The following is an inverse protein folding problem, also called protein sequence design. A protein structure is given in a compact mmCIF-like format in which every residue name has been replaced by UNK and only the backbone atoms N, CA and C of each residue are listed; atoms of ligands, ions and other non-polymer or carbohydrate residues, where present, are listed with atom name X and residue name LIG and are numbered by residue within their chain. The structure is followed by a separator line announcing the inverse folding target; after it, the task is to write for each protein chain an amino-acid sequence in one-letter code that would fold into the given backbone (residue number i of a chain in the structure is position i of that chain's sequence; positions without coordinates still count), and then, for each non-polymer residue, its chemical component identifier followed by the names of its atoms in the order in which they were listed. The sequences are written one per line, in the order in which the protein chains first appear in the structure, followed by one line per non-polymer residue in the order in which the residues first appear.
data_IF_163945091602
#
_entry.id   IF_163945091602
#
_cell.length_a   1.000
_cell.length_b   1.000
_cell.length_c   1.000
_cell.angle_alpha   90.00
_cell.angle_beta   90.00
_cell.angle_gamma   90.00
#
_symmetry.space_group_name_H-M   'P 1'
#
loop_
_entity.id
_entity.type
_entity.pdbx_description
1 polymer ?
#
# COMPACT_ATOMS: atom_id res chain seq x y z
N UNK A 1 -20.78 -17.84 -18.22
CA UNK A 1 -19.50 -17.36 -16.98
C UNK A 1 -20.12 -17.69 -15.93
N UNK A 2 -19.45 -18.68 -15.28
CA UNK A 2 -20.09 -19.50 -14.11
C UNK A 2 -19.47 -19.10 -12.74
N UNK A 3 -19.97 -18.11 -11.77
CA UNK A 3 -19.69 -17.56 -10.65
C UNK A 3 -19.50 -18.29 -9.33
N UNK A 4 -18.41 -18.31 -8.74
CA UNK A 4 -18.80 -18.73 -7.05
C UNK A 4 -18.75 -17.51 -6.52
N UNK A 5 -19.64 -17.26 -5.19
CA UNK A 5 -19.71 -16.72 -4.31
C UNK A 5 -18.99 -17.08 -2.46
N UNK A 6 -17.99 -16.22 -1.96
CA UNK A 6 -17.53 -16.23 -1.36
C UNK A 6 -18.17 -14.95 -0.10
N UNK A 7 -18.64 -15.78 0.75
CA UNK A 7 -19.24 -14.37 1.48
C UNK A 7 -20.35 -13.70 1.13
N UNK A 8 -21.58 -13.15 2.05
CA UNK A 8 -22.33 -12.44 2.05
C UNK A 8 -22.47 -10.88 1.90
N UNK A 9 -22.36 -9.83 1.46
CA UNK A 9 -22.93 -8.50 1.83
C UNK A 9 -23.89 -7.54 1.33
N UNK A 10 -24.14 -6.38 1.23
CA UNK A 10 -25.12 -5.53 0.37
C UNK A 10 -24.82 -5.63 -1.02
N UNK A 11 -23.15 -5.30 -1.63
CA UNK A 11 -23.00 -5.36 -2.85
C UNK A 11 -22.22 -6.33 -3.21
N UNK A 12 -21.92 -8.13 -3.35
CA UNK A 12 -22.07 -9.11 -3.51
C UNK A 12 -24.01 -9.71 -3.82
N UNK A 13 -25.26 -8.95 -2.82
CA UNK A 13 -26.42 -9.18 -3.65
C UNK A 13 -26.68 -8.22 -4.72
N UNK A 14 -26.10 -7.13 -4.78
CA UNK A 14 -25.65 -6.62 -6.15
C UNK A 14 -25.41 -7.42 -7.98
N UNK A 15 -24.62 -7.81 -7.02
CA UNK A 15 -23.56 -8.21 -8.16
C UNK A 15 -24.16 -9.55 -8.52
N UNK A 16 -25.00 -10.25 -7.44
CA UNK A 16 -26.24 -11.74 -7.96
C UNK A 16 -26.88 -11.21 -8.86
N UNK A 17 -28.29 -10.28 -8.05
CA UNK A 17 -28.85 -9.33 -8.69
C UNK A 17 -28.30 -9.22 -10.28
N UNK A 18 -27.44 -8.68 -10.85
CA UNK A 18 -27.30 -8.05 -12.01
C UNK A 18 -27.21 -9.81 -12.97
N UNK A 19 -26.12 -10.54 -12.08
CA UNK A 19 -25.79 -11.56 -12.56
C UNK A 19 -26.93 -12.72 -13.33
N UNK A 20 -27.63 -12.54 -12.19
CA UNK A 20 -29.26 -13.82 -12.74
C UNK A 20 -30.05 -12.99 -13.18
N UNK A 21 -30.23 -11.39 -14.02
CA UNK A 21 -30.30 -10.76 -15.13
C UNK A 21 -30.08 -10.59 -16.29
N UNK A 22 -28.79 -11.85 -16.57
CA UNK A 22 -27.74 -11.56 -17.03
C UNK A 22 -27.77 -13.51 -17.84
N UNK A 23 -28.05 -13.52 -19.19
CA UNK A 23 -28.76 -14.75 -20.05
C UNK A 23 -27.11 -15.42 -19.75
N UNK A 24 -25.58 -14.86 -19.63
CA UNK A 24 -24.80 -15.57 -19.69
C UNK A 24 -24.00 -15.84 -18.67
N UNK A 25 -24.21 -15.56 -17.35
CA UNK A 25 -23.63 -15.21 -15.96
C UNK A 25 -25.20 -16.44 -15.38
N UNK A 26 -23.82 -17.57 -14.47
CA UNK A 26 -24.66 -18.32 -13.62
C UNK A 26 -23.89 -18.10 -12.59
N UNK A 27 -24.76 -18.16 -10.92
CA UNK A 27 -23.71 -18.23 -9.97
C UNK A 27 -24.21 -20.05 -9.87
N UNK A 28 -23.17 -20.80 -9.50
CA UNK A 28 -22.97 -22.41 -9.19
C UNK A 28 -22.62 -22.66 -8.40
N UNK A 29 -22.48 -21.81 -7.46
CA UNK A 29 -21.79 -22.25 -5.82
C UNK A 29 -21.76 -20.72 -4.79
N UNK A 30 -22.52 -21.14 -3.80
CA UNK A 30 -22.17 -20.67 -2.53
C UNK A 30 -21.28 -20.96 -1.19
N UNK A 31 -20.00 -19.72 -0.91
CA UNK A 31 -19.23 -19.97 0.13
C UNK A 31 -19.59 -19.21 1.54
N UNK A 32 -20.40 -19.83 2.59
CA UNK A 32 -20.94 -18.82 3.15
C UNK A 32 -19.92 -18.70 4.52
N UNK A 33 -19.91 -17.42 4.71
CA UNK A 33 -19.49 -17.00 6.52
C UNK A 33 -19.91 -17.58 7.28
N UNK A 34 -19.76 -17.47 8.47
CA UNK A 34 -20.01 -18.46 9.42
C UNK A 34 -21.45 -17.38 10.06
N UNK A 35 -22.41 -18.28 10.31
CA UNK A 35 -24.12 -17.93 10.53
C UNK A 35 -24.43 -17.25 9.49
N UNK A 36 -24.26 -17.14 7.75
CA UNK A 36 -24.98 -16.56 6.36
C UNK A 36 -26.22 -17.69 6.29
N UNK A 37 -27.45 -17.42 6.07
CA UNK A 37 -28.12 -17.96 5.69
C UNK A 37 -27.65 -18.55 4.15
N UNK A 38 -28.12 -19.96 3.42
CA UNK A 38 -27.75 -19.89 2.11
C UNK A 38 -28.34 -19.87 0.97
N UNK A 39 -28.03 -19.15 0.28
CA UNK A 39 -28.34 -18.63 -1.50
C UNK A 39 -29.78 -19.41 -1.68
N UNK A 40 -30.66 -19.10 -1.76
CA UNK A 40 -31.72 -20.08 -2.42
C UNK A 40 -31.58 -20.17 -3.70
N UNK A 41 -31.75 -21.54 -4.08
CA UNK A 41 -31.06 -22.44 -5.82
C UNK A 41 -29.72 -22.12 -5.34
N UNK A 42 -29.48 -21.60 -4.78
CA UNK A 42 -27.67 -22.01 -5.20
C UNK A 42 -26.80 -23.31 -4.39
N UNK A 43 -26.39 -24.02 -4.63
CA UNK A 43 -25.57 -25.28 -3.91
C UNK A 43 -24.44 -24.56 -2.91
N UNK A 44 -24.22 -25.06 -1.47
CA UNK A 44 -23.50 -24.82 -0.72
C UNK A 44 -21.95 -25.57 -0.22
N UNK A 45 -21.17 -25.40 -0.46
CA UNK A 45 -20.03 -26.02 0.10
C UNK A 45 -19.41 -25.57 1.03
N UNK A 46 -18.75 -26.52 2.24
CA UNK A 46 -17.92 -26.07 3.40
C UNK A 46 -16.40 -25.65 2.91
N UNK A 47 -16.06 -26.45 1.77
CA UNK A 47 -14.55 -26.41 2.32
C UNK A 47 -14.04 -25.84 0.65
N UNK A 48 -12.82 -25.33 0.74
CA UNK A 48 -12.27 -24.86 -0.26
C UNK A 48 -12.35 -26.25 -2.37
N UNK A 49 -11.68 -27.37 -1.62
CA UNK A 49 -12.07 -28.39 -2.59
C UNK A 49 -13.55 -28.85 -3.45
N UNK A 50 -14.57 -27.81 -3.38
CA UNK A 50 -15.63 -27.39 -4.01
C UNK A 50 -15.52 -26.32 -5.23
N UNK A 51 -14.32 -25.53 -4.33
CA UNK A 51 -14.05 -24.16 -5.83
C UNK A 51 -12.76 -24.90 -6.79
N UNK A 52 -11.59 -25.64 -5.77
CA UNK A 52 -10.53 -26.24 -6.69
C UNK A 52 -11.03 -27.33 -7.83
N UNK A 53 -12.39 -27.98 -7.41
CA UNK A 53 -12.88 -28.85 -8.19
C UNK A 53 -12.70 -28.26 -10.00
N UNK A 54 -11.86 -28.57 -10.91
CA UNK A 54 -11.43 -27.57 -11.88
C UNK A 54 -12.54 -27.59 -13.20
N UNK A 55 -13.77 -28.13 -12.77
CA UNK A 55 -14.71 -27.66 -13.94
C UNK A 55 -16.15 -26.95 -13.74
N UNK A 56 -15.83 -26.51 -12.67
CA UNK A 56 -16.96 -25.55 -12.48
C UNK A 56 -17.21 -24.24 -12.19
N UNK A 57 -16.26 -23.36 -11.99
CA UNK A 57 -15.99 -21.72 -11.63
C UNK A 57 -15.06 -21.54 -12.45
N UNK A 58 -15.61 -19.82 -13.22
CA UNK A 58 -15.17 -19.31 -14.16
C UNK A 58 -14.66 -18.01 -13.60
N UNK A 59 -15.12 -17.53 -12.32
CA UNK A 59 -14.42 -16.49 -11.68
C UNK A 59 -15.25 -16.74 -10.60
N UNK A 60 -15.07 -15.72 -9.39
CA UNK A 60 -14.93 -15.91 -7.95
C UNK A 60 -16.07 -14.33 -7.06
N UNK A 61 -16.82 -14.32 -7.18
CA UNK A 61 -17.26 -13.23 -6.09
C UNK A 61 -16.17 -12.91 -4.84
N UNK A 62 -16.28 -12.00 -4.20
CA UNK A 62 -16.08 -12.23 -2.85
C UNK A 62 -15.96 -10.84 -1.89
N UNK A 63 -17.14 -11.15 -1.04
CA UNK A 63 -17.74 -9.82 -0.05
C UNK A 63 -16.47 -9.20 0.45
N UNK A 64 -17.05 -7.94 0.75
CA UNK A 64 -16.00 -7.47 1.68
C UNK A 64 -15.41 -7.79 3.01
N UNK A 65 -14.20 -7.34 3.78
CA UNK A 65 -13.93 -7.92 5.11
C UNK A 65 -14.62 -6.82 6.27
N UNK A 66 -15.15 -7.88 6.93
CA UNK A 66 -15.58 -6.66 8.40
C UNK A 66 -14.72 -7.41 9.32
N UNK A 67 -14.35 -6.84 10.48
CA UNK A 67 -13.74 -7.57 11.64
C UNK A 67 -13.65 -8.67 11.85
N UNK A 68 -14.96 -9.68 12.15
CA UNK A 68 -15.41 -10.91 12.54
C UNK A 68 -14.56 -11.82 11.55
N UNK A 69 -14.49 -11.02 9.95
CA UNK A 69 -14.04 -12.24 8.85
C UNK A 69 -13.06 -11.63 8.20
N UNK A 70 -12.03 -10.57 8.67
CA UNK A 70 -10.71 -9.83 8.60
C UNK A 70 -9.75 -11.81 8.02
N UNK A 71 -9.48 -12.13 9.28
CA UNK A 71 -8.76 -13.03 9.13
C UNK A 71 -8.50 -14.25 8.26
N UNK A 72 -9.86 -14.73 8.07
CA UNK A 72 -10.20 -15.65 7.32
C UNK A 72 -10.04 -15.20 6.04
N UNK A 73 -11.28 -14.31 5.54
CA UNK A 73 -11.09 -13.29 4.02
C UNK A 73 -9.56 -13.30 3.32
N UNK A 74 -8.57 -12.81 4.19
CA UNK A 74 -7.15 -12.34 4.20
C UNK A 74 -6.71 -14.03 3.51
N UNK A 75 -6.72 -14.91 4.38
CA UNK A 75 -6.70 -16.21 3.82
C UNK A 75 -7.36 -16.82 2.74
N UNK A 76 -8.72 -16.47 2.79
CA UNK A 76 -9.50 -16.69 1.61
C UNK A 76 -8.88 -16.18 0.34
N UNK A 77 -8.38 -15.14 -0.05
CA UNK A 77 -7.64 -14.14 -1.07
C UNK A 77 -6.51 -15.02 -1.13
N UNK A 78 -5.50 -15.10 0.01
CA UNK A 78 -4.26 -15.88 -0.79
C UNK A 78 -4.80 -17.17 -1.40
N UNK A 79 -5.31 -18.26 -0.96
CA UNK A 79 -6.03 -19.01 -1.61
C UNK A 79 -6.17 -19.24 -3.37
N UNK A 80 -7.56 -18.44 -3.37
CA UNK A 80 -8.13 -17.42 -4.64
C UNK A 80 -6.85 -17.33 -5.25
N UNK A 81 -6.05 -16.46 -5.26
CA UNK A 81 -4.89 -16.03 -6.01
C UNK A 81 -3.48 -17.39 -6.38
N UNK A 82 -3.84 -17.93 -5.55
CA UNK A 82 -2.94 -19.14 -5.50
C UNK A 82 -3.76 -20.15 -6.60
N UNK A 83 -4.83 -19.98 -6.54
CA UNK A 83 -5.67 -21.26 -7.45
C UNK A 83 -5.76 -20.35 -9.47
N UNK A 84 -5.17 -19.55 -9.12
CA UNK A 84 -5.54 -18.94 -10.72
C UNK A 84 -6.67 -18.26 -11.07
N UNK A 85 -7.99 -17.87 -10.34
CA UNK A 85 -8.83 -18.00 -10.81
C UNK A 85 -9.62 -16.20 -10.75
N UNK A 86 -9.71 -15.77 -11.92
CA UNK A 86 -10.16 -14.56 -11.81
C UNK A 86 -11.34 -14.02 -10.37
N UNK A 87 -10.85 -13.12 -10.02
CA UNK A 87 -11.52 -12.85 -8.40
C UNK A 87 -12.15 -10.99 -8.55
N UNK A 88 -13.12 -10.99 -8.70
CA UNK A 88 -13.73 -9.64 -7.99
C UNK A 88 -14.03 -9.56 -6.63
N UNK A 89 -13.40 -8.83 -6.27
CA UNK A 89 -13.55 -8.41 -4.80
C UNK A 89 -14.26 -6.98 -3.98
N UNK A 90 -15.32 -7.08 -3.01
CA UNK A 90 -16.11 -6.13 -2.50
C UNK A 90 -14.72 -5.31 -1.72
N UNK A 91 -14.40 -3.75 -2.19
CA UNK A 91 -13.50 -3.38 -1.22
C UNK A 91 -13.70 -2.58 -0.32
N UNK A 92 -13.52 -2.63 1.03
CA UNK A 92 -12.06 -3.29 1.27
C UNK A 92 -12.32 -4.99 1.64
N UNK A 93 -11.29 -5.41 1.54
CA UNK A 93 -11.10 -7.05 0.92
C UNK A 93 -10.23 -7.53 2.16
N UNK A 94 -9.42 -6.80 2.44
CA UNK A 94 -8.53 -7.23 3.35
C UNK A 94 -7.75 -5.56 4.06
N UNK A 95 -6.89 -6.08 5.18
CA UNK A 95 -5.98 -5.01 5.84
C UNK A 95 -5.22 -4.87 4.42
N UNK A 96 -4.29 -3.49 4.26
CA UNK A 96 -3.89 -3.15 3.80
C UNK A 96 -2.08 -3.98 3.39
N UNK A 97 -1.45 -4.53 4.82
CA UNK A 97 -0.47 -5.00 4.52
C UNK A 97 -0.88 -6.74 3.77
N UNK A 98 -1.52 -7.02 3.71
CA UNK A 98 -2.20 -8.22 3.12
C UNK A 98 -2.09 -7.76 2.17
N UNK A 99 -3.02 -6.94 1.57
CA UNK A 99 -3.40 -6.32 0.29
C UNK A 99 -2.05 -5.94 -1.02
N UNK A 100 -0.98 -6.06 -0.16
CA UNK A 100 0.18 -5.53 -0.61
C UNK A 100 0.98 -7.25 -0.59
N UNK A 101 0.52 -8.32 0.04
CA UNK A 101 1.22 -9.08 -0.18
C UNK A 101 0.52 -10.10 -1.33
N UNK A 102 -0.50 -9.51 -1.33
CA UNK A 102 -1.26 -10.22 -2.62
C UNK A 102 -0.70 -9.48 -4.37
N UNK A 103 -0.56 -8.15 -4.06
CA UNK A 103 0.05 -7.41 -5.01
C UNK A 103 1.50 -8.25 -5.45
N UNK A 104 2.19 -8.22 -4.42
CA UNK A 104 3.67 -9.06 -4.76
C UNK A 104 3.90 -10.05 -5.43
N UNK A 105 2.49 -11.45 -5.57
CA UNK A 105 2.17 -12.48 -5.55
C UNK A 105 1.61 -12.15 -7.32
N UNK A 106 0.57 -11.48 -7.35
CA UNK A 106 -0.08 -10.66 -8.56
C UNK A 106 1.01 -10.23 -9.65
N UNK A 107 1.81 -9.52 -9.48
CA UNK A 107 2.61 -9.40 -10.18
C UNK A 107 4.01 -10.28 -10.75
N UNK A 108 4.29 -11.67 -9.87
CA UNK A 108 4.71 -12.44 -10.29
C UNK A 108 3.71 -13.93 -10.92
N UNK A 109 2.84 -14.00 -10.76
CA UNK A 109 1.82 -14.94 -11.54
C UNK A 109 1.14 -14.04 -12.41
N UNK A 110 0.20 -15.13 -13.18
CA UNK A 110 -1.14 -14.31 -14.59
C UNK A 110 -2.60 -14.04 -13.28
N UNK A 111 -1.93 -13.67 -12.13
CA UNK A 111 -3.40 -13.25 -11.86
C UNK A 111 -4.57 -12.42 -12.10
N UNK A 112 -5.22 -12.41 -11.88
CA UNK A 112 -6.53 -11.96 -12.90
C UNK A 112 -7.52 -11.20 -11.12
N UNK A 113 -6.99 -9.96 -10.58
CA UNK A 113 -7.94 -9.58 -9.33
C UNK A 113 -8.21 -7.95 -9.99
N UNK A 114 -9.33 -8.04 -9.74
CA UNK A 114 -9.79 -6.94 -9.56
C UNK A 114 -11.13 -6.50 -8.25
N UNK A 115 -11.25 -5.49 -8.37
CA UNK A 115 -11.96 -4.66 -7.27
C UNK A 115 -13.48 -4.27 -7.37
N UNK A 116 -14.70 -4.32 -6.63
CA UNK A 116 -15.63 -3.96 -6.86
C UNK A 116 -16.16 -2.59 -5.90
N UNK A 117 -16.16 -1.04 -6.62
CA UNK A 117 -16.05 0.01 -5.87
C UNK A 117 -17.25 0.59 -6.33
N UNK A 118 -18.27 -0.03 -6.32
CA UNK A 118 -19.28 1.24 -6.93
C UNK A 118 -19.19 2.33 -7.21
N UNK A 119 -19.26 2.74 -6.14
CA UNK A 119 -18.98 4.17 -6.07
C UNK A 119 -17.68 4.77 -6.49
N UNK A 120 -16.75 4.24 -6.62
CA UNK A 120 -15.65 4.87 -7.12
C UNK A 120 -15.42 4.37 -9.13
N UNK A 121 -16.20 3.50 -9.14
CA UNK A 121 -16.22 2.97 -10.66
C UNK A 121 -17.10 4.10 -11.54
N UNK A 122 -17.82 5.14 -10.80
CA UNK A 122 -19.06 5.91 -11.53
C UNK A 122 -18.30 6.93 -12.48
N UNK A 123 -18.38 6.55 -13.96
CA UNK A 123 -17.96 8.15 -14.64
C UNK A 123 -18.43 9.32 -14.13
N UNK A 124 -19.09 10.03 -13.21
CA UNK A 124 -19.42 11.21 -12.55
C UNK A 124 -17.78 11.49 -12.26
N UNK A 125 -16.53 10.87 -11.73
CA UNK A 125 -15.47 11.45 -11.09
C UNK A 125 -14.62 11.90 -12.42
N UNK A 126 -14.68 10.93 -13.67
CA UNK A 126 -14.37 11.42 -14.85
C UNK A 126 -14.59 12.92 -14.81
N UNK A 127 -15.57 13.49 -14.77
CA UNK A 127 -16.67 14.88 -14.98
C UNK A 127 -15.91 15.59 -13.67
N UNK A 128 -15.57 14.83 -12.66
CA UNK A 128 -15.23 15.84 -11.69
C UNK A 128 -13.90 16.41 -11.86
N UNK A 129 -12.92 15.08 -12.04
CA UNK A 129 -11.60 15.33 -12.70
C UNK A 129 -11.36 16.53 -13.93
N UNK A 130 -12.35 16.57 -14.67
CA UNK A 130 -12.27 17.48 -16.02
C UNK A 130 -13.34 19.04 -15.43
N UNK A 131 -13.80 19.22 -14.13
CA UNK A 131 -13.85 20.42 -13.74
C UNK A 131 -12.97 20.38 -12.67
N UNK A 132 -11.91 19.62 -12.41
CA UNK A 132 -10.82 20.35 -10.93
C UNK A 132 -9.75 20.53 -12.18
N UNK A 133 -9.41 19.99 -13.33
CA UNK A 133 -8.45 20.90 -14.31
C UNK A 133 -8.97 21.49 -14.97
N UNK A 134 -9.91 21.57 -15.23
CA UNK A 134 -10.83 23.03 -16.10
C UNK A 134 -12.19 23.71 -15.43
N UNK A 135 -11.76 24.13 -14.41
CA UNK A 135 -12.78 24.58 -13.21
C UNK A 135 -13.70 25.79 -13.88
N UNK A 136 -13.65 26.23 -15.03
CA UNK A 136 -14.54 27.42 -15.62
C UNK A 136 -14.94 28.18 -14.83
N UNK A 137 -15.93 28.13 -14.62
CA UNK A 137 -17.05 29.59 -13.34
C UNK A 137 -16.67 29.24 -12.01
N UNK A 138 -16.17 28.15 -11.85
CA UNK A 138 -15.31 27.54 -10.33
C UNK A 138 -14.59 28.47 -10.27
N UNK A 139 -13.60 28.85 -10.72
CA UNK A 139 -12.15 29.33 -10.32
C UNK A 139 -11.17 28.00 -9.86
N UNK A 140 -10.29 28.49 -9.64
CA UNK A 140 -9.22 27.12 -9.42
C UNK A 140 -9.92 26.44 -8.07
N UNK A 141 -9.59 25.16 -8.19
CA UNK A 141 -10.44 24.19 -7.06
C UNK A 141 -9.23 24.54 -5.76
N UNK A 142 -10.25 24.65 -4.57
CA UNK A 142 -9.21 25.17 -3.37
C UNK A 142 -9.34 23.70 -2.68
N UNK A 143 -10.47 23.13 -2.61
CA UNK A 143 -10.95 22.13 -1.35
C UNK A 143 -12.17 21.22 -1.81
N UNK A 144 -11.43 20.20 -1.78
CA UNK A 144 -12.95 19.06 -1.54
C UNK A 144 -13.14 18.41 -0.40
N UNK A 145 -14.77 18.65 -0.40
CA UNK A 145 -15.52 17.89 0.73
C UNK A 145 -15.83 16.84 0.55
N UNK A 146 -15.77 15.69 0.83
CA UNK A 146 -16.67 14.46 0.83
C UNK A 146 -17.69 14.07 2.25
N UNK A 147 -18.42 14.07 1.79
CA UNK A 147 -19.24 13.92 3.38
C UNK A 147 -20.51 12.43 2.88
N UNK A 148 -19.81 11.86 4.16
CA UNK A 148 -20.72 9.82 4.10
C UNK A 148 -21.58 9.62 4.91
N UNK A 149 -22.97 9.75 4.55
CA UNK A 149 -23.72 9.49 5.70
C UNK A 149 -23.81 7.85 6.28
N UNK A 150 -23.26 7.89 7.57
CA UNK A 150 -23.74 6.22 7.93
C UNK A 150 -25.02 5.77 8.91
N UNK A 151 -25.31 4.88 8.90
CA UNK A 151 -26.39 4.25 10.04
C UNK A 151 -26.01 4.15 10.83
N UNK A 152 -24.83 3.62 11.06
CA UNK A 152 -24.63 3.25 12.42
C UNK A 152 -22.92 4.53 12.42
N UNK A 153 -23.12 4.71 14.13
CA UNK A 153 -21.88 5.59 14.49
C UNK A 153 -20.64 4.75 14.74
N UNK A 154 -20.58 3.41 14.51
CA UNK A 154 -19.33 2.71 14.58
C UNK A 154 -18.14 2.98 14.09
N UNK A 155 -17.13 3.12 14.69
CA UNK A 155 -15.58 3.38 14.15
C UNK A 155 -15.23 2.86 12.77
N UNK A 156 -15.62 1.81 13.12
CA UNK A 156 -14.91 0.31 11.93
C UNK A 156 -15.74 0.44 10.62
N UNK A 157 -17.03 1.23 11.05
CA UNK A 157 -18.06 0.97 9.71
C UNK A 157 -17.80 2.05 9.37
N UNK A 158 -17.43 3.21 9.83
CA UNK A 158 -16.76 4.90 9.61
C UNK A 158 -15.67 4.51 8.53
N UNK A 159 -14.08 3.53 9.46
CA UNK A 159 -13.17 3.31 8.88
C UNK A 159 -13.18 2.49 7.50
N UNK A 160 -14.67 1.60 7.37
CA UNK A 160 -14.32 0.54 6.04
C UNK A 160 -15.29 2.11 5.15
N UNK A 161 -16.08 2.63 5.36
CA UNK A 161 -16.27 3.70 4.62
C UNK A 161 -15.33 4.32 3.71
N UNK A 162 -14.92 4.96 4.84
CA UNK A 162 -13.48 6.01 4.25
C UNK A 162 -12.50 4.54 3.42
N UNK A 163 -12.38 3.77 3.74
CA UNK A 163 -11.55 3.06 2.79
C UNK A 163 -12.06 3.08 1.11
N UNK A 164 -13.42 3.09 1.58
CA UNK A 164 -14.47 3.07 0.21
C UNK A 164 -14.18 4.56 -0.78
N UNK A 165 -14.00 5.33 0.44
CA UNK A 165 -14.21 6.98 -0.21
C UNK A 165 -12.64 7.20 -0.48
N UNK A 166 -12.09 6.73 0.20
CA UNK A 166 -10.61 6.94 -0.54
C UNK A 166 -10.08 7.04 -1.69
N UNK A 167 -11.14 5.90 -2.72
CA UNK A 167 -10.23 6.28 -3.86
C UNK A 167 -11.02 7.32 -4.38
N UNK A 168 -12.42 7.34 -4.36
CA UNK A 168 -12.78 8.57 -4.76
C UNK A 168 -11.73 10.25 -4.69
N UNK A 169 -11.40 10.03 -3.46
CA UNK A 169 -10.35 11.22 -2.83
C UNK A 169 -9.06 10.93 -3.60
N UNK A 170 -8.71 10.13 -4.06
CA UNK A 170 -6.98 9.57 -4.79
C UNK A 170 -7.24 10.15 -6.26
N UNK A 171 -8.75 9.22 -6.55
CA UNK A 171 -9.13 10.19 -8.27
C UNK A 171 -9.25 11.63 -8.37
N UNK A 172 -9.39 12.41 -7.56
CA UNK A 172 -9.82 14.01 -7.51
C UNK A 172 -8.64 14.67 -7.04
N UNK A 173 -7.47 14.28 -6.02
CA UNK A 173 -6.29 14.23 -5.86
C UNK A 173 -5.06 14.19 -6.01
N UNK A 174 -5.35 13.07 -7.08
CA UNK A 174 -3.95 12.14 -7.33
C UNK A 174 -3.57 11.52 -5.51
N UNK A 175 -2.04 11.10 -6.29
CA UNK A 175 -1.19 10.33 -4.75
C UNK A 175 -1.50 11.66 -3.76
N UNK A 176 -2.11 10.46 -2.38
CA UNK A 176 -2.24 11.31 -1.20
C UNK A 176 -0.30 11.47 -0.57
N UNK A 177 -0.08 12.61 0.06
CA UNK A 177 1.05 12.66 0.48
C UNK A 177 1.00 12.85 2.69
N UNK A 178 -0.01 12.95 2.71
CA UNK A 178 -0.06 13.38 4.11
C UNK A 178 -1.64 13.41 4.31
N UNK A 179 -2.23 12.60 5.78
CA UNK A 179 -3.54 12.52 6.45
C UNK A 179 -3.32 12.73 7.77
N UNK A 180 -4.27 13.89 8.06
CA UNK A 180 -4.39 14.01 8.87
C UNK A 180 -5.95 13.65 9.48
N UNK A 181 -5.66 12.78 10.40
CA UNK A 181 -7.40 12.57 11.15
C UNK A 181 -7.62 13.38 12.60
N UNK A 182 -8.83 14.02 12.90
CA UNK A 182 -9.41 14.56 14.08
C UNK A 182 -10.81 13.52 14.81
N UNK A 183 -9.98 13.18 15.77
CA UNK A 183 -11.30 12.52 16.83
C UNK A 183 -11.74 13.27 17.92
N UNK A 184 -12.79 13.61 18.17
CA UNK A 184 -13.69 14.34 19.22
C UNK A 184 -13.19 13.87 20.71
N UNK A 185 -13.28 12.22 20.78
CA UNK A 185 -12.85 11.59 21.81
C UNK A 185 -11.72 11.37 22.55
N UNK A 186 -10.95 11.73 23.51
CA UNK A 186 -9.79 11.49 24.39
C UNK A 186 -9.48 10.39 24.52
N UNK A 187 -10.55 9.46 24.81
CA UNK A 187 -11.00 8.52 25.39
C UNK A 187 -10.86 7.21 24.50
N UNK A 188 -11.09 7.62 22.83
CA UNK A 188 -10.57 6.19 22.20
C UNK A 188 -12.15 6.86 21.23
N UNK A 189 -11.75 6.36 19.54
CA UNK A 189 -12.75 6.76 18.70
C UNK A 189 -14.25 6.34 18.38
N UNK A 190 -14.91 5.64 19.76
CA UNK A 190 -16.11 5.27 19.75
C UNK A 190 -17.30 5.68 19.26
N UNK A 191 -17.42 7.13 19.06
CA UNK A 191 -18.70 7.53 18.71
C UNK A 191 -18.59 8.80 18.19
N UNK A 192 -17.49 9.52 17.08
CA UNK A 192 -16.74 10.28 16.79
C UNK A 192 -16.83 10.38 15.60
N UNK A 193 -17.93 11.49 14.53
CA UNK A 193 -17.36 11.67 13.18
C UNK A 193 -15.79 11.96 12.56
N UNK A 194 -15.43 10.75 12.14
CA UNK A 194 -14.25 10.56 11.51
C UNK A 194 -13.87 11.85 10.46
N UNK A 195 -13.02 12.73 10.84
CA UNK A 195 -12.98 13.76 9.91
C UNK A 195 -11.14 13.66 9.45
N UNK A 196 -11.04 13.58 7.90
CA UNK A 196 -10.04 13.50 7.01
C UNK A 196 -9.58 14.61 6.73
N UNK A 197 -8.27 15.45 6.83
CA UNK A 197 -7.56 16.60 6.08
C UNK A 197 -6.48 15.42 5.44
N UNK A 198 -7.04 15.00 3.33
CA UNK A 198 -5.58 14.48 2.97
C UNK A 198 -5.12 15.57 1.59
N UNK A 199 -3.98 16.29 1.93
CA UNK A 199 -3.13 17.30 0.69
C UNK A 199 -2.37 15.78 -0.14
N UNK A 200 -2.60 16.29 -1.43
CA UNK A 200 -1.76 15.58 -2.30
C UNK A 200 -1.04 15.93 -3.02
N UNK A 201 -0.72 17.00 -3.84
CA UNK A 201 0.68 18.01 -4.24
C UNK A 201 0.41 19.16 -3.47
N UNK A 202 1.64 19.67 -3.28
CA UNK A 202 1.71 20.86 -2.08
C UNK A 202 0.99 22.28 -2.50
N UNK A 203 0.61 22.30 -4.16
CA UNK A 203 -0.14 23.47 -5.00
C UNK A 203 -1.60 22.97 -5.32
N UNK A 204 -1.76 21.70 -4.69
CA UNK A 204 -3.00 21.26 -5.05
C UNK A 204 -4.39 21.15 -4.08
N UNK A 205 -5.52 21.00 -4.39
CA UNK A 205 -6.79 21.22 -3.49
C UNK A 205 -6.56 19.95 -2.55
N UNK A 206 -7.39 20.11 -1.27
CA UNK A 206 -7.35 19.77 0.29
C UNK A 206 -8.11 18.97 0.09
N UNK A 207 -8.56 17.30 0.00
CA UNK A 207 -9.30 17.19 0.41
C UNK A 207 -9.88 16.77 1.85
N UNK A 208 -11.19 17.32 2.41
CA UNK A 208 -11.63 16.83 3.62
C UNK A 208 -13.14 16.04 3.78
N UNK A 209 -12.75 14.74 4.21
CA UNK A 209 -13.60 13.60 4.28
C UNK A 209 -14.30 13.19 6.03
N UNK A 210 -15.56 13.17 5.84
CA UNK A 210 -16.56 13.06 7.16
C UNK A 210 -17.57 12.10 7.27
N UNK A 211 -17.67 11.43 8.53
CA UNK A 211 -18.45 10.70 8.49
C UNK A 211 -19.50 11.36 9.34
N UNK A 212 -21.30 11.51 9.08
CA UNK A 212 -22.07 12.10 9.22
C UNK A 212 -23.37 11.14 10.01
N UNK A 213 -23.77 10.95 11.25
CA UNK A 213 -24.69 9.93 11.74
C UNK A 213 -26.23 10.64 11.91
N UNK A 214 -26.63 11.03 10.94
CA UNK A 214 -27.97 11.92 10.64
C UNK A 214 -28.85 11.14 9.79
N UNK A 215 -30.19 10.57 9.74
CA UNK A 215 -30.99 9.81 9.23
C UNK A 215 -30.90 10.16 7.51
N UNK A 216 -30.72 9.24 6.95
CA UNK A 216 -30.07 9.07 5.37
C UNK A 216 -30.88 10.11 4.53
N UNK A 217 -30.60 11.62 4.33
CA UNK A 217 -31.06 12.37 3.02
C UNK A 217 -30.34 11.92 1.61
N UNK A 218 -28.83 11.51 1.50
CA UNK A 218 -28.01 11.55 1.14
C UNK A 218 -26.59 10.65 1.04
N UNK A 219 -26.47 9.09 0.61
CA UNK A 219 -25.92 8.46 0.37
C UNK A 219 -24.30 9.03 1.17
N UNK A 220 -23.90 9.93 -0.21
CA UNK A 220 -22.56 10.17 -0.56
C UNK A 220 -23.40 11.46 -0.83
N UNK A 221 -22.12 12.43 -0.37
CA UNK A 221 -22.44 13.86 -0.88
C UNK A 221 -20.65 14.80 -1.35
N UNK A 222 -20.17 15.11 -1.90
CA UNK A 222 -19.20 15.81 -2.91
C UNK A 222 -19.38 16.97 -3.50
N UNK A 223 -18.69 18.01 -2.38
CA UNK A 223 -18.52 19.30 -3.23
C UNK A 223 -17.40 19.74 -3.45
N UNK A 224 -17.24 20.63 -4.50
CA UNK A 224 -15.75 21.05 -5.32
C UNK A 224 -15.92 22.24 -5.01
N UNK A 225 -14.72 22.84 -4.01
CA UNK A 225 -14.96 24.40 -3.42
C UNK A 225 -13.73 25.14 -4.02
N UNK A 226 -14.35 25.99 -5.24
CA UNK A 226 -13.59 26.72 -5.84
C UNK A 226 -13.46 28.09 -5.36
N UNK A 227 -12.56 29.20 -6.08
CA UNK A 227 -11.91 30.74 -5.70
C UNK A 227 -13.48 31.14 -6.16
N UNK A 228 -14.53 31.09 -7.12
CA UNK A 228 -15.63 31.77 -7.52
C UNK A 228 -16.59 31.34 -7.09
N UNK A 229 -17.01 29.72 -7.41
CA UNK A 229 -18.18 29.38 -7.18
C UNK A 229 -17.89 27.53 -6.26
N UNK A 230 -18.98 27.14 -6.20
CA UNK A 230 -19.20 25.55 -5.76
C UNK A 230 -20.01 24.94 -6.85
N UNK A 231 -19.39 23.25 -6.75
CA UNK A 231 -20.21 22.37 -7.39
C UNK A 231 -20.92 21.07 -6.12
N UNK A 232 -21.69 20.63 -6.39
CA UNK A 232 -22.10 19.53 -5.40
C UNK A 232 -22.63 18.82 -6.31
N UNK A 233 -22.42 17.71 -5.82
CA UNK A 233 -22.54 16.10 -6.39
C UNK A 233 -23.48 15.38 -5.13
N UNK A 234 -24.53 15.18 -5.42
CA UNK A 234 -25.70 14.29 -4.41
C UNK A 234 -26.19 13.02 -4.77
N UNK A 235 -25.47 11.94 -4.19
CA UNK A 235 -25.72 10.55 -4.23
C UNK A 235 -26.66 9.14 -3.19
N UNK A 236 -27.94 9.30 -3.67
CA UNK A 236 -28.44 8.34 -2.90
C UNK A 236 -28.80 6.85 -3.67
N UNK A 237 -28.71 5.98 -2.71
CA UNK A 237 -29.44 4.86 -3.35
C UNK A 237 -30.43 4.75 -3.92
N UNK A 238 -30.27 4.24 -5.47
CA UNK A 238 -31.46 3.76 -6.15
C UNK A 238 -32.00 5.07 -7.03
N UNK A 239 -31.12 6.26 -6.83
CA UNK A 239 -30.85 7.29 -7.58
C UNK A 239 -30.13 7.73 -8.93
N UNK A 240 -30.02 8.10 -9.64
CA UNK A 240 -29.08 8.81 -10.36
C UNK A 240 -28.51 10.14 -10.07
N UNK A 241 -27.07 9.83 -9.69
CA UNK A 241 -26.17 11.26 -9.22
C UNK A 241 -26.17 12.68 -10.10
N UNK A 242 -27.01 13.35 -8.98
CA UNK A 242 -26.80 14.98 -10.06
C UNK A 242 -25.84 15.79 -9.25
N UNK A 243 -25.48 16.48 -10.33
CA UNK A 243 -24.18 17.51 -10.12
C UNK A 243 -25.26 18.44 -9.95
N UNK A 244 -25.30 19.40 -9.07
CA UNK A 244 -25.20 21.30 -9.02
C UNK A 244 -23.85 22.05 -9.21
N UNK A 245 -23.92 22.57 -9.98
CA UNK A 245 -22.93 23.55 -10.44
C UNK A 245 -23.77 25.25 -10.49
N UNK A 246 -23.17 25.70 -9.66
CA UNK A 246 -23.34 27.24 -9.45
C UNK A 246 -25.03 27.39 -9.48
N UNK A 247 -25.75 26.17 -9.09
CA UNK A 247 -27.30 26.31 -8.84
C UNK A 247 -27.90 25.61 -10.40
N UNK A 248 -27.34 25.40 -11.40
CA UNK A 248 -27.85 24.34 -12.59
C UNK A 248 -27.32 22.97 -12.31
N UNK A 249 -28.38 22.33 -12.35
CA UNK A 249 -28.25 20.77 -12.08
C UNK A 249 -28.05 20.38 -13.70
N UNK A 250 -27.04 19.36 -13.33
CA UNK A 250 -26.24 18.42 -14.80
C UNK A 250 -26.33 17.21 -14.76
N UNK A 251 -27.83 16.54 -15.40
CA UNK A 251 -27.90 14.98 -15.22
C UNK A 251 -26.73 14.30 -15.39
N UNK A 252 -26.75 13.40 -14.98
CA UNK A 252 -25.41 12.13 -15.43
C UNK A 252 -26.42 10.72 -16.17
N UNK A 253 -25.53 10.52 -17.14
CA UNK A 253 -26.27 9.31 -17.45
C UNK A 253 -26.39 7.78 -16.13
N UNK A 254 -27.44 6.69 -16.81
CA UNK A 254 -27.43 5.81 -15.72
C UNK A 254 -26.14 4.99 -15.80
N UNK A 255 -25.75 5.01 -14.34
CA UNK A 255 -24.98 4.09 -14.79
C UNK A 255 -25.09 2.52 -13.73
N UNK A 256 -24.85 1.06 -14.15
CA UNK A 256 -24.95 -0.12 -13.47
C UNK A 256 -23.47 -0.61 -13.38
N UNK A 257 -23.05 -0.47 -12.07
CA UNK A 257 -21.64 -0.45 -11.85
C UNK A 257 -21.56 -1.90 -11.39
N UNK A 258 -22.73 -2.70 -10.73
CA UNK A 258 -22.64 -4.24 -10.54
C UNK A 258 -22.52 -4.71 -12.37
N UNK A 259 -23.39 -4.41 -13.08
CA UNK A 259 -23.14 -5.11 -14.75
C UNK A 259 -21.76 -4.46 -15.59
N UNK A 260 -20.94 -3.26 -14.94
CA UNK A 260 -19.73 -3.15 -15.47
C UNK A 260 -18.98 -3.60 -15.01
N UNK A 261 -19.05 -3.57 -13.59
CA UNK A 261 -17.95 -4.97 -13.04
C UNK A 261 -18.16 -6.36 -13.38
N UNK A 262 -18.99 -6.84 -14.06
CA UNK A 262 -19.55 -8.21 -14.24
C UNK A 262 -18.89 -8.75 -15.87
N UNK A 263 -19.07 -7.09 -16.62
CA UNK A 263 -18.34 -7.34 -17.92
C UNK A 263 -16.73 -6.80 -17.71
N UNK A 264 -16.22 -6.68 -17.12
CA UNK A 264 -14.78 -5.98 -16.92
C UNK A 264 -14.18 -7.62 -15.94
N UNK A 265 -15.20 -8.14 -15.62
CA UNK A 265 -14.10 -9.62 -14.86
C UNK A 265 -14.48 -10.53 -16.16
N UNK A 266 -15.27 -10.22 -16.83
CA UNK A 266 -15.26 -11.54 -17.99
C UNK A 266 -14.24 -11.15 -18.74
N UNK A 267 -13.52 -10.08 -18.77
CA UNK A 267 -12.74 -9.79 -20.25
C UNK A 267 -11.24 -8.94 -19.12
N UNK A 268 -11.31 -9.58 -17.80
CA UNK A 268 -10.29 -9.53 -16.93
C UNK A 268 -8.70 -10.19 -17.59
N UNK A 269 -7.40 -9.47 -17.84
CA UNK A 269 -6.53 -9.67 -18.38
C UNK A 269 -5.57 -10.22 -17.12
N UNK A 270 -4.51 -10.76 -17.07
CA UNK A 270 -3.12 -11.08 -16.53
C UNK A 270 -2.69 -9.69 -16.43
N UNK A 271 -2.36 -9.33 -15.23
CA UNK A 271 -1.95 -8.03 -15.08
C UNK A 271 -2.30 -6.71 -15.40
N UNK A 272 -3.77 -6.99 -14.96
CA UNK A 272 -4.52 -5.45 -15.55
C UNK A 272 -5.44 -5.47 -14.19
N UNK A 273 -4.95 -5.28 -12.78
CA UNK A 273 -5.69 -5.14 -11.65
C UNK A 273 -5.80 -3.64 -11.15
N UNK A 274 -6.93 -3.21 -11.01
CA UNK A 274 -7.23 -1.85 -9.95
C UNK A 274 -7.10 -1.90 -8.44
N UNK A 275 -7.06 -3.63 -7.61
CA UNK A 275 -6.49 -3.51 -6.76
C UNK A 275 -4.81 -2.41 -5.95
N UNK A 276 -3.98 -2.35 -6.64
CA UNK A 276 -3.15 -1.52 -5.80
C UNK A 276 -3.57 -0.36 -5.62
N UNK A 277 -4.77 0.09 -6.23
CA UNK A 277 -5.51 1.61 -6.45
C UNK A 277 -6.95 1.39 -4.74
N UNK A 278 -7.06 0.45 -4.68
CA UNK A 278 -7.97 -0.25 -3.80
C UNK A 278 -7.08 -0.58 -2.30
N UNK A 279 -6.26 -1.26 -2.48
CA UNK A 279 -5.41 -1.24 -1.43
C UNK A 279 -4.94 -0.15 -0.79
N UNK A 280 -4.42 1.23 -1.51
CA UNK A 280 -4.00 2.35 -0.89
C UNK A 280 -5.09 3.28 -0.38
N UNK A 281 -6.16 3.01 -0.76
CA UNK A 281 -7.72 3.21 0.04
C UNK A 281 -7.62 2.77 1.35
N UNK A 282 -7.56 1.36 1.47
CA UNK A 282 -7.37 0.75 2.59
C UNK A 282 -6.10 1.06 3.42
N UNK A 283 -5.34 1.90 3.15
CA UNK A 283 -4.26 1.96 4.15
C UNK A 283 -4.42 3.15 4.19
N UNK A 284 -4.92 4.14 3.52
CA UNK A 284 -5.48 5.46 3.87
C UNK A 284 -6.05 5.28 4.64
N UNK A 285 -7.20 4.60 5.31
CA UNK A 285 -7.94 4.63 6.26
C UNK A 285 -7.38 3.71 8.08
N UNK A 286 -6.41 3.47 7.69
CA UNK A 286 -5.47 3.06 8.45
C UNK A 286 -4.35 4.14 9.22
N UNK A 287 -4.16 4.67 7.85
CA UNK A 287 -3.20 6.02 8.21
C UNK A 287 -4.02 6.93 9.38
N UNK A 288 -5.26 7.41 8.41
CA UNK A 288 -6.36 7.96 9.18
C UNK A 288 -6.84 7.44 10.67
N UNK A 289 -6.84 6.28 10.89
CA UNK A 289 -7.04 5.80 12.23
C UNK A 289 -5.82 6.41 13.67
N UNK A 290 -4.59 5.65 12.85
CA UNK A 290 -3.16 6.09 13.62
C UNK A 290 -2.75 7.24 13.67
N UNK A 291 -3.35 8.36 12.68
CA UNK A 291 -3.22 9.67 13.11
C UNK A 291 -4.37 9.95 14.31
N UNK A 292 -5.42 9.67 13.84
CA UNK A 292 -6.69 10.25 15.36
C UNK A 292 -5.99 9.68 16.30
N UNK A 293 -5.20 8.62 16.61
CA UNK A 293 -4.92 7.87 17.86
C UNK A 293 -3.58 8.86 18.50
N UNK A 294 -2.87 9.77 17.21
CA UNK A 294 -1.15 10.14 17.81
C UNK A 294 -1.84 11.53 17.75
N UNK A 295 -3.13 12.18 17.18
CA UNK A 295 -3.34 13.86 17.63
C UNK A 295 -2.36 14.32 16.53
N UNK A 296 -1.43 13.69 15.19
CA UNK A 296 -0.68 14.10 14.53
C UNK A 296 -1.23 13.88 13.01
N UNK A 297 -0.87 14.45 11.68
CA UNK A 297 -0.78 14.12 10.76
C UNK A 297 0.04 12.64 10.64
N UNK A 298 0.14 11.87 9.54
CA UNK A 298 0.64 10.69 8.94
C UNK A 298 1.44 10.81 7.79
N UNK A 299 2.96 11.02 7.20
CA UNK A 299 3.12 11.42 6.61
C UNK A 299 2.71 9.97 5.17
N UNK A 300 2.13 10.19 4.31
CA UNK A 300 1.68 8.60 3.23
C UNK A 300 3.03 8.22 2.19
N UNK A 301 3.80 7.45 2.14
CA UNK A 301 4.90 7.49 0.94
C UNK A 301 4.19 6.32 0.03
N UNK A 302 3.78 6.70 -0.96
CA UNK A 302 3.38 6.19 -2.40
C UNK A 302 5.04 5.34 -3.09
N UNK A 303 5.54 4.40 -2.04
CA UNK A 303 6.39 3.76 -2.79
C UNK A 303 5.99 2.62 -3.76
N UNK A 304 6.33 2.68 -5.30
CA UNK A 304 5.68 1.53 -6.02
C UNK A 304 7.09 0.83 -5.38
N UNK A 305 6.66 -0.63 -5.12
CA UNK A 305 7.10 -1.75 -4.50
C UNK A 305 7.66 -2.56 -5.99
N UNK A 306 8.42 -1.49 -6.50
CA UNK A 306 9.72 -2.42 -7.61
C UNK A 306 10.71 -3.13 -6.97
N UNK A 307 11.59 -4.24 -7.60
CA UNK A 307 11.98 -5.12 -7.33
C UNK A 307 13.06 -4.23 -7.23
N UNK A 308 13.24 -3.21 -8.15
CA UNK A 308 14.92 -2.40 -8.20
C UNK A 308 14.80 -1.74 -6.74
N UNK A 309 13.66 -1.02 -6.04
CA UNK A 309 14.05 -0.23 -5.08
C UNK A 309 14.32 -1.27 -3.61
N UNK A 310 13.85 -2.68 -3.61
CA UNK A 310 14.13 -3.58 -3.01
C UNK A 310 15.35 -3.84 -2.88
N UNK A 311 16.07 -4.12 -4.29
CA UNK A 311 17.55 -4.50 -4.51
C UNK A 311 18.16 -3.54 -4.15
N UNK A 312 17.94 -2.01 -4.28
CA UNK A 312 18.52 -1.22 -3.39
C UNK A 312 18.67 -1.02 -2.25
N UNK A 313 17.64 -1.59 -1.14
CA UNK A 313 17.70 -1.58 0.09
C UNK A 313 18.46 -2.27 0.51
N UNK A 314 18.32 -3.54 -0.11
CA UNK A 314 19.38 -4.82 -0.20
C UNK A 314 20.74 -4.31 -0.51
N UNK A 315 20.94 -3.91 -1.07
CA UNK A 315 22.44 -3.20 -1.27
C UNK A 315 23.18 -2.23 -0.37
N UNK A 316 22.26 -1.48 0.17
CA UNK A 316 22.57 -0.51 1.31
C UNK A 316 22.73 -1.42 2.66
N UNK A 317 21.71 -2.25 2.88
CA UNK A 317 21.89 -2.89 4.08
C UNK A 317 23.31 -3.61 4.46
N UNK A 318 23.45 -4.76 3.23
CA UNK A 318 24.42 -5.48 2.47
C UNK A 318 25.94 -4.28 3.32
N UNK A 319 25.75 -3.25 1.95
CA UNK A 319 27.41 -2.18 2.54
C UNK A 319 27.40 -1.99 3.75
N UNK A 320 26.49 -2.04 4.74
CA UNK A 320 26.86 -1.33 5.96
C UNK A 320 26.73 -2.67 6.64
N UNK A 321 26.59 -3.30 6.66
CA UNK A 321 27.00 -5.23 6.98
C UNK A 321 28.31 -5.12 7.00
N UNK A 322 28.91 -5.42 5.69
CA UNK A 322 30.04 -5.77 5.76
C UNK A 322 31.26 -4.46 6.07
N UNK A 323 30.46 -3.06 6.27
CA UNK A 323 31.39 -1.74 6.87
C UNK A 323 31.68 -2.52 8.31
N UNK A 324 30.45 -2.54 8.87
CA UNK A 324 30.53 -3.18 10.38
C UNK A 324 31.47 -4.23 10.72
N UNK A 325 30.84 -5.24 9.98
CA UNK A 325 31.99 -6.32 9.94
C UNK A 325 33.25 -5.91 9.96
N UNK A 326 33.88 -5.50 8.83
CA UNK A 326 35.38 -5.08 8.78
C UNK A 326 35.87 -4.03 10.11
N UNK A 327 35.07 -3.14 10.44
CA UNK A 327 35.52 -2.69 12.01
C UNK A 327 35.30 -3.43 12.95
N UNK A 328 34.59 -4.05 12.85
CA UNK A 328 35.09 -5.38 13.94
C UNK A 328 36.30 -6.15 14.14
N UNK A 329 36.04 -6.39 12.82
CA UNK A 329 37.68 -7.15 12.53
C UNK A 329 38.63 -6.38 12.74
N UNK A 330 38.60 -4.95 12.54
CA UNK A 330 40.04 -4.38 13.16
C UNK A 330 39.81 -3.77 14.38
N UNK A 331 38.48 -3.73 15.45
CA UNK A 331 38.49 -4.39 16.69
C UNK A 331 39.02 -5.25 17.28
N UNK A 332 38.60 -6.56 16.90
CA UNK A 332 39.11 -7.93 17.59
C UNK A 332 40.94 -7.69 17.15
N UNK A 333 41.34 -7.51 15.97
CA UNK A 333 42.58 -7.62 15.46
C UNK A 333 43.56 -6.95 16.41
N UNK A 334 42.98 -5.40 16.58
CA UNK A 334 43.93 -4.38 17.87
C UNK A 334 43.43 -4.78 19.61
N UNK A 335 42.51 -5.47 20.17
CA UNK A 335 42.59 -6.27 21.16
C UNK A 335 43.20 -7.43 21.00
N UNK A 336 43.64 -8.34 20.06
CA UNK A 336 44.77 -9.55 20.21
C UNK A 336 45.58 -8.57 19.75
N UNK A 337 46.64 -8.15 19.39
CA UNK A 337 47.64 -7.02 19.32
C UNK A 337 47.88 -6.44 20.63
N UNK A 338 46.93 -6.04 21.14
CA UNK A 338 47.39 -5.63 22.32
C UNK A 338 47.13 -6.49 23.49
N UNK A 339 46.84 -7.52 23.35
CA UNK A 339 46.96 -8.50 24.31
C UNK A 339 48.74 -9.15 24.17
N UNK A 340 49.29 -9.60 22.73
CA UNK A 340 50.12 -10.08 22.75
C UNK A 340 51.55 -9.12 23.14
N UNK A 341 51.36 -7.66 22.70
CA UNK A 341 52.19 -6.66 23.19
C UNK A 341 52.69 -7.08 24.33
N UNK A 342 51.97 -7.01 25.72
CA UNK A 342 52.70 -7.37 27.07
C UNK A 342 53.91 -8.67 27.06
N UNK A 343 52.91 -9.82 26.38
CA UNK A 343 53.48 -11.09 26.02
C UNK A 343 55.07 -11.26 25.54
N UNK A 344 55.38 -9.68 24.31
CA UNK A 344 56.68 -10.04 23.87
C UNK A 344 57.49 -9.61 24.55
N UNK A 345 57.26 -8.16 25.12
CA UNK A 345 58.00 -7.44 25.88
C UNK A 345 58.34 -8.32 26.71
N UNK A 346 57.95 -9.26 27.65
CA UNK A 346 58.69 -9.83 29.02
C UNK A 346 59.51 -11.10 28.57
N UNK A 347 59.36 -11.61 26.87
CA UNK A 347 60.15 -12.49 26.50
C UNK A 347 61.19 -11.92 25.72
N UNK A 348 61.00 -10.78 25.68
CA UNK A 348 62.33 -9.53 24.95
C UNK A 348 63.26 -8.87 26.78
N UNK A 349 62.48 -8.74 27.28
CA UNK A 349 62.89 -8.14 28.76
C UNK A 349 64.17 -9.57 29.41
N UNK A 350 63.66 -11.15 29.00
CA UNK A 350 63.99 -12.09 29.46
C UNK A 350 65.31 -12.35 28.75
N UNK A 351 65.26 -12.18 27.20
CA UNK A 351 66.81 -12.52 26.21
C UNK A 351 67.56 -11.14 26.93
N UNK A 352 66.97 -10.27 26.83
CA UNK A 352 68.52 -8.85 27.16
C UNK A 352 68.77 -9.15 28.31
N UNK A 353 68.05 -9.69 29.97
CA UNK A 353 68.73 -10.41 30.88
C UNK A 353 69.54 -11.10 30.74
N UNK A 354 69.47 -12.37 29.72
CA UNK A 354 70.07 -13.53 29.90
C UNK A 354 71.63 -13.03 28.62
N UNK A 355 71.37 -12.09 27.78
CA UNK A 355 72.52 -11.76 27.01
C UNK A 355 73.16 -11.06 27.89
N UNK A 356 72.56 -9.84 28.53
CA UNK A 356 73.67 -9.15 29.80
C UNK A 356 74.30 -10.16 30.39
N UNK A 357 73.88 -10.97 31.29
CA UNK A 357 74.55 -11.61 32.50
C UNK A 357 75.60 -12.76 31.70
N UNK A 358 74.99 -13.03 30.03
CA UNK A 358 76.10 -13.66 29.30
C UNK A 358 77.50 -12.76 28.83
N UNK A 359 77.64 -11.51 29.13
CA UNK A 359 78.51 -10.11 28.77
C UNK A 359 78.56 -9.84 27.53
N UNK A 360 77.70 -10.39 26.71
CA UNK A 360 77.72 -10.03 25.21
C UNK A 360 76.77 -8.62 24.93
N UNK A 361 77.07 -8.01 24.96
CA UNK A 361 76.55 -6.19 24.09
C UNK A 361 75.44 -6.64 23.10
N UNK A 362 74.05 -6.56 23.79
CA UNK A 362 72.78 -6.69 23.24
C UNK A 362 72.72 -5.30 21.81
N UNK A 363 73.13 -5.60 21.02
CA UNK A 363 72.69 -4.56 19.82
C UNK A 363 71.22 -4.24 19.89
N UNK A 364 70.92 -2.83 19.66
CA UNK A 364 69.51 -2.55 19.89
C UNK A 364 68.64 -3.62 18.62
N UNK A 365 67.49 -4.27 18.74
CA UNK A 365 66.57 -4.52 17.51
C UNK A 365 65.63 -3.24 17.57
N UNK A 366 66.59 -2.60 16.71
CA UNK A 366 65.39 -1.45 15.67
C UNK A 366 64.22 -2.51 14.62
N UNK A 367 63.35 -2.72 15.59
CA UNK A 367 62.35 -3.21 13.92
C UNK A 367 62.52 -2.21 13.56
N UNK A 368 62.23 -2.01 12.30
CA UNK A 368 62.13 -0.89 10.94
C UNK A 368 61.12 -0.70 11.17
N UNK A 369 61.26 0.97 10.45
CA UNK A 369 59.24 1.16 11.21
C UNK A 369 58.52 1.13 10.31
N UNK A 370 58.54 0.34 9.10
CA UNK A 370 57.63 -0.20 7.87
C UNK A 370 57.09 -1.18 8.92
N UNK A 371 57.41 -2.18 10.04
CA UNK A 371 56.76 -3.27 10.45
C UNK A 371 55.68 -2.94 11.52
N UNK A 372 56.43 -1.73 12.20
CA UNK A 372 54.86 -0.79 13.32
C UNK A 372 53.75 -0.26 12.99
N UNK A 373 54.12 -0.26 11.13
CA UNK A 373 52.84 0.54 10.01
C UNK A 373 52.59 -0.16 9.61
N UNK A 374 52.33 -1.86 9.89
CA UNK A 374 51.57 -2.72 9.26
C UNK A 374 50.12 -2.81 9.34
N UNK A 375 49.23 -2.27 10.74
CA UNK A 375 48.21 -2.42 10.76
C UNK A 375 47.82 -0.86 9.85
N UNK A 376 48.44 -0.08 9.35
CA UNK A 376 47.73 1.23 9.19
C UNK A 376 47.81 0.93 7.09
N UNK A 377 48.61 -0.39 6.49
CA UNK A 377 49.05 -0.47 5.20
C UNK A 377 47.36 -1.00 4.75
N UNK A 378 46.75 -1.71 4.83
CA UNK A 378 45.19 -2.08 4.71
C UNK A 378 44.38 -1.14 4.16
N UNK A 379 44.33 -0.26 5.25
CA UNK A 379 43.57 1.45 4.99
C UNK A 379 44.21 1.96 4.74
N UNK A 380 45.36 1.94 4.05
CA UNK A 380 45.63 3.01 3.33
C UNK A 380 45.60 2.75 2.21
N UNK A 381 45.72 1.36 1.27
CA UNK A 381 45.33 0.51 0.16
C UNK A 381 44.17 0.73 -0.32
N UNK A 382 43.22 0.26 1.16
CA UNK A 382 41.57 0.71 0.77
C UNK A 382 41.42 2.33 0.53
N UNK A 383 41.73 2.61 0.87
CA UNK A 383 41.26 4.02 0.44
C UNK A 383 42.03 4.70 -1.14
N UNK A 384 43.11 4.01 -1.19
CA UNK A 384 43.79 4.07 -2.52
C UNK A 384 42.94 3.84 -3.69
N UNK A 385 42.23 2.16 -3.16
CA UNK A 385 41.23 1.43 -3.96
C UNK A 385 40.10 2.49 -4.09
N UNK A 386 39.38 3.07 -3.06
CA UNK A 386 38.03 3.70 -3.42
C UNK A 386 38.41 5.07 -3.91
N UNK A 387 39.54 5.51 -3.52
CA UNK A 387 39.60 7.08 -4.67
C UNK A 387 39.73 6.37 -6.62
N UNK A 388 40.33 5.43 -6.53
CA UNK A 388 40.44 4.90 -7.74
C UNK A 388 39.40 4.56 -8.60
N UNK A 389 38.31 4.14 -7.78
CA UNK A 389 37.21 3.42 -8.03
C UNK A 389 36.75 4.77 -8.41
N UNK A 390 36.21 5.82 -7.45
CA UNK A 390 35.67 6.54 -7.86
C UNK A 390 36.13 7.48 -9.24
N UNK A 391 37.74 7.56 -9.23
CA UNK A 391 38.07 8.65 -10.89
C UNK A 391 37.45 7.85 -11.78
N UNK A 392 37.65 6.47 -11.89
CA UNK A 392 37.55 6.18 -12.91
C UNK A 392 36.01 5.37 -13.43
N UNK A 393 35.30 5.44 -12.19
CA UNK A 393 33.29 5.56 -12.33
C UNK A 393 32.72 7.13 -12.83
N UNK A 394 33.55 7.56 -12.52
CA UNK A 394 33.33 9.04 -13.55
C UNK A 394 33.43 9.16 -14.65
N UNK A 395 33.76 8.08 -15.72
CA UNK A 395 33.85 8.08 -17.03
C UNK A 395 32.90 7.78 -17.86
N UNK A 396 31.58 6.81 -17.32
CA UNK A 396 30.99 6.12 -18.09
C UNK A 396 29.51 6.78 -18.06
N UNK A 397 29.30 7.92 -17.99
CA UNK A 397 28.22 8.94 -18.41
C UNK A 397 27.91 9.16 -19.70
N UNK A 398 28.09 8.63 -20.83
CA UNK A 398 27.99 8.73 -22.00
C UNK A 398 26.94 8.37 -22.62
N UNK A 399 25.82 9.45 -22.57
CA UNK A 399 24.68 9.49 -23.84
C UNK A 399 23.92 8.53 -23.74
N UNK A 400 22.68 8.10 -22.84
CA UNK A 400 21.38 7.25 -23.15
C UNK A 400 20.45 8.41 -23.96
N UNK A 401 20.96 8.66 -24.92
CA UNK A 401 19.60 9.47 -26.03
C UNK A 401 18.44 9.14 -26.10
N UNK A 402 17.02 9.75 -25.46
CA UNK A 402 16.14 9.51 -25.13
C UNK A 402 15.27 9.42 -26.31
N UNK A 403 14.66 8.56 -27.16
CA UNK A 403 13.74 8.16 -27.96
C UNK A 403 12.44 8.29 -27.55
N UNK A 404 11.92 9.18 -27.77
CA UNK A 404 10.62 10.01 -27.26
C UNK A 404 9.83 8.65 -28.77
N UNK A 405 9.00 7.52 -28.62
CA UNK A 405 8.20 7.11 -29.81
C UNK A 405 6.65 7.38 -28.68
#
# INVERSE_FOLDING_TARGET
MRLAIVGRDRYIDQLVFAALNSENIQVVLFYPDENEDQLSGVPSTEGWEGLAAETRVDAVLVASCTESTRERRAEQLRMLVQMDLPVLVVHPGCEAIVAFEIEMQAVADSVRLMTYQPWAAHPVWESAADLISNPGSLGPIKQIVIERQLENNDHQTALHALAQDACIARKLLGPIQRIGALSSDASGLASSPVQMIATGQPEGPTAQWSSLHLPPICDLRVQLIGSEASATLQWSDGQAPQWLVAGEEIPLPPFDAAKDALDRLRTLKPGLTDWIEASRGTELAEAAERSGKRGRAVDLYEESHTEANTFKGVMAASGCMLLMMILLGFVIAAVVEGVRFPYAMKAHKQRVKEAEKAGKVAMPDRYPLWIRLMPAYPIILFLLLQMLWFVAGQGSSTTRTVRRE
#
